data_IF_337160453951
#
_entry.id   IF_337160453951
#
_cell.length_a   1.000
_cell.length_b   1.000
_cell.length_c   1.000
_cell.angle_alpha   90.00
_cell.angle_beta   90.00
_cell.angle_gamma   90.00
#
_symmetry.space_group_name_H-M   'P 1'
#
loop_
_entity.id
_entity.type
_entity.pdbx_description
1 polymer ?
#
# COMPACT_ATOMS: atom_id res chain seq x y z
N UNK A 1 -1.25 -26.65 -13.05
CA UNK A 1 -0.64 -26.20 -11.94
C UNK A 1 0.48 -25.33 -11.62
N UNK A 2 -0.01 -24.52 -12.84
CA UNK A 2 0.72 -22.53 -13.19
C UNK A 2 -0.31 -21.81 -12.65
N UNK A 3 -1.78 -22.09 -12.30
CA UNK A 3 -2.49 -21.06 -11.93
C UNK A 3 -2.80 -20.76 -10.67
N UNK A 4 -2.16 -21.66 -9.37
CA UNK A 4 -1.77 -21.80 -8.05
C UNK A 4 -0.80 -20.63 -7.32
N UNK A 5 -0.18 -19.93 -8.10
CA UNK A 5 1.14 -19.19 -8.06
C UNK A 5 1.67 -17.58 -8.55
N UNK A 6 0.09 -16.81 -9.10
CA UNK A 6 0.01 -15.79 -9.35
C UNK A 6 -0.76 -14.85 -8.37
N UNK A 7 0.51 -14.07 -7.31
CA UNK A 7 -0.47 -13.20 -6.24
C UNK A 7 -1.34 -11.80 -7.16
N UNK A 8 -2.71 -11.98 -6.39
CA UNK A 8 -3.38 -10.65 -6.84
C UNK A 8 -2.50 -9.56 -6.44
N UNK A 9 -1.90 -8.76 -5.47
CA UNK A 9 -0.82 -8.21 -4.70
C UNK A 9 -2.46 -6.84 -4.56
N UNK A 10 -3.53 -7.51 -3.31
CA UNK A 10 -4.06 -6.38 -2.91
C UNK A 10 -3.54 -5.03 -2.26
N UNK A 11 -3.84 -3.85 -2.48
CA UNK A 11 -3.13 -2.78 -1.74
C UNK A 11 -3.90 -2.72 -0.34
N UNK A 12 -5.03 -2.57 0.06
CA UNK A 12 -5.52 -2.40 1.30
C UNK A 12 -5.01 -3.30 2.54
N UNK A 13 -5.57 -4.76 1.67
CA UNK A 13 -4.75 -5.89 2.22
C UNK A 13 -3.37 -5.78 3.02
N UNK A 14 -2.51 -5.18 1.98
CA UNK A 14 -1.39 -5.41 2.25
C UNK A 14 -1.21 -4.18 3.67
N UNK A 15 -1.97 -3.30 3.02
CA UNK A 15 -1.80 -1.89 4.21
C UNK A 15 -2.37 -2.10 5.87
N UNK A 16 -3.24 -2.66 5.75
CA UNK A 16 -3.92 -3.25 6.88
C UNK A 16 -3.00 -4.30 7.48
N UNK A 17 -2.60 -5.18 7.31
CA UNK A 17 -1.30 -5.97 7.87
C UNK A 17 0.06 -5.30 8.02
N UNK A 18 0.24 -4.56 7.14
CA UNK A 18 1.69 -3.60 7.91
C UNK A 18 1.23 -2.61 8.90
N UNK A 19 0.20 -2.74 9.48
CA UNK A 19 -0.84 -1.74 10.84
C UNK A 19 -0.57 -2.79 11.75
N UNK A 20 -1.08 -3.74 11.40
CA UNK A 20 -1.12 -4.66 12.83
C UNK A 20 0.18 -5.53 12.78
N UNK A 21 1.30 -5.42 11.98
CA UNK A 21 2.57 -6.15 12.26
C UNK A 21 3.26 -4.55 12.99
N UNK A 22 2.78 -3.70 12.68
CA UNK A 22 3.59 -2.36 13.52
C UNK A 22 3.03 -2.32 15.25
N UNK A 23 1.60 -2.73 15.32
CA UNK A 23 0.73 -2.50 16.67
C UNK A 23 1.05 -3.78 17.41
N UNK A 24 1.68 -4.69 16.83
CA UNK A 24 2.38 -6.11 17.34
C UNK A 24 3.30 -5.79 18.29
N UNK A 25 4.37 -4.90 17.15
CA UNK A 25 5.83 -5.15 17.43
C UNK A 25 6.14 -4.11 18.18
N UNK A 26 4.67 -3.05 18.45
CA UNK A 26 5.28 -2.14 19.58
C UNK A 26 4.30 -2.62 20.87
N UNK A 27 3.51 -3.41 21.06
CA UNK A 27 3.28 -3.96 22.40
C UNK A 27 3.99 -4.66 23.41
N UNK A 28 4.62 -6.18 22.11
CA UNK A 28 5.73 -7.16 22.47
C UNK A 28 7.09 -6.76 21.24
N UNK A 29 7.92 -6.62 21.60
CA UNK A 29 8.98 -6.39 20.58
C UNK A 29 9.47 -7.32 20.52
N UNK A 30 8.95 -8.02 19.34
CA UNK A 30 10.04 -9.75 18.56
C UNK A 30 10.71 -9.09 17.34
N UNK A 31 12.15 -8.81 17.31
CA UNK A 31 13.02 -8.99 16.46
C UNK A 31 12.75 -9.35 14.50
N UNK A 32 12.21 -10.45 14.70
CA UNK A 32 12.03 -11.00 13.45
C UNK A 32 10.45 -10.22 12.51
N UNK A 33 9.66 -9.43 13.60
CA UNK A 33 8.80 -8.70 13.41
C UNK A 33 9.47 -7.43 12.88
N UNK A 34 10.32 -6.81 13.23
CA UNK A 34 10.71 -5.50 12.96
C UNK A 34 11.19 -5.92 11.71
N UNK A 35 12.19 -6.91 11.35
CA UNK A 35 12.55 -7.24 10.27
C UNK A 35 11.38 -7.34 9.17
N UNK A 36 10.63 -8.18 9.06
CA UNK A 36 9.31 -8.61 8.48
C UNK A 36 8.66 -6.83 7.97
N UNK A 37 8.31 -5.97 8.71
CA UNK A 37 7.62 -4.28 8.74
C UNK A 37 8.66 -4.42 7.64
N UNK A 38 9.82 -3.86 7.90
CA UNK A 38 11.04 -3.53 7.27
C UNK A 38 10.85 -4.09 5.51
N UNK A 39 10.82 -5.45 5.61
CA UNK A 39 10.79 -5.63 4.32
C UNK A 39 9.30 -5.09 3.11
N UNK A 40 8.14 -5.19 4.21
CA UNK A 40 6.82 -4.65 3.55
C UNK A 40 7.31 -3.33 3.26
N UNK A 41 7.95 -2.37 3.61
CA UNK A 41 8.07 -1.03 3.39
C UNK A 41 9.03 -1.24 2.13
N UNK A 42 9.88 -1.97 1.88
CA UNK A 42 10.54 -2.04 0.96
C UNK A 42 9.56 -2.39 -0.10
N UNK A 43 9.06 -3.21 -0.19
CA UNK A 43 8.25 -3.77 -0.80
C UNK A 43 7.13 -2.44 -1.71
N UNK A 44 6.71 -1.73 -0.51
CA UNK A 44 5.52 -1.06 -1.10
C UNK A 44 6.58 0.39 -1.64
N UNK A 45 7.54 0.44 -1.19
CA UNK A 45 8.54 1.57 -1.71
C UNK A 45 8.40 1.19 -3.11
N UNK A 46 8.95 0.18 -3.45
CA UNK A 46 8.75 -0.06 -5.19
C UNK A 46 7.59 -0.32 -5.50
N UNK A 47 6.56 -1.06 -4.94
CA UNK A 47 5.41 -1.65 -5.55
C UNK A 47 4.11 0.07 -5.87
N UNK A 48 4.32 0.46 -4.70
CA UNK A 48 3.45 2.27 -4.59
C UNK A 48 3.09 2.55 -6.15
N UNK A 49 4.12 2.69 -6.78
CA UNK A 49 3.99 3.11 -8.64
C UNK A 49 2.79 2.37 -9.41
N UNK A 50 2.97 1.20 -9.22
CA UNK A 50 2.06 -0.05 -10.37
C UNK A 50 1.05 0.29 -9.29
N UNK A 51 0.37 0.85 -8.25
CA UNK A 51 -0.98 1.01 -7.74
C UNK A 51 -1.76 2.12 -8.84
N UNK A 52 -1.00 3.27 -9.38
CA UNK A 52 -1.18 4.53 -10.12
C UNK A 52 -1.71 4.08 -11.00
N UNK A 53 -3.30 4.38 -11.43
CA UNK A 53 -3.84 3.80 -12.57
C UNK A 53 -3.65 4.33 -13.46
N UNK A 54 -3.48 4.01 -15.00
CA UNK A 54 -2.52 4.20 -15.78
C UNK A 54 -3.21 5.11 -16.82
N UNK A 55 -4.79 5.41 -17.20
CA UNK A 55 -5.67 6.41 -17.75
C UNK A 55 -6.55 7.67 -16.73
N UNK A 56 -5.80 7.15 -14.99
CA UNK A 56 -6.94 8.26 -14.16
C UNK A 56 -5.24 8.01 -13.20
N UNK A 57 -4.52 9.43 -13.46
CA UNK A 57 -3.68 9.50 -13.07
C UNK A 57 -3.73 9.15 -11.59
N UNK A 58 -4.78 10.32 -11.34
CA UNK A 58 -5.23 10.52 -9.76
C UNK A 58 -5.93 9.55 -9.10
N UNK A 59 -6.24 8.39 -9.93
CA UNK A 59 -6.99 7.17 -9.01
C UNK A 59 -5.64 6.08 -8.71
N UNK A 60 -6.25 5.08 -7.93
CA UNK A 60 -5.83 4.07 -7.22
C UNK A 60 -6.45 2.40 -7.54
N UNK A 61 -5.12 1.51 -7.85
CA UNK A 61 -5.90 0.07 -8.43
C UNK A 61 -5.96 -0.61 -7.44
N UNK A 62 -6.72 -1.28 -6.94
CA UNK A 62 -7.63 -2.46 -6.00
C UNK A 62 -6.43 -3.26 -5.82
N UNK A 63 -5.71 -4.04 -7.19
CA UNK A 63 -4.59 -4.96 -7.32
C UNK A 63 -3.76 -5.04 -8.50
N UNK A 64 -3.19 -5.59 -8.09
CA UNK A 64 -1.76 -5.85 -9.41
C UNK A 64 -1.81 -6.50 -10.68
N UNK A 65 -3.55 -7.48 -10.17
CA UNK A 65 -4.01 -8.42 -11.47
C UNK A 65 -3.63 -8.65 -12.81
N UNK A 66 -3.76 -6.93 -13.19
CA UNK A 66 -3.23 -6.66 -14.76
C UNK A 66 -2.07 -7.31 -14.91
N UNK A 67 -0.92 -7.14 -13.83
CA UNK A 67 0.15 -6.89 -13.99
C UNK A 67 0.50 -9.08 -14.11
N UNK A 68 0.46 -9.68 -13.14
CA UNK A 68 0.60 -10.81 -12.99
C UNK A 68 -0.27 -11.87 -13.53
N UNK A 69 -1.33 -11.46 -14.04
CA UNK A 69 -2.21 -12.29 -14.13
C UNK A 69 -2.80 -11.99 -15.75
N UNK A 70 -2.47 -10.55 -16.54
CA UNK A 70 -2.69 -10.45 -17.91
C UNK A 70 -3.79 -10.14 -17.59
N UNK A 71 -5.05 -9.78 -16.72
CA UNK A 71 -6.25 -9.34 -16.32
C UNK A 71 -6.70 -7.98 -16.89
N UNK A 72 -7.67 -7.41 -16.74
CA UNK A 72 -8.64 -6.12 -17.13
C UNK A 72 -7.52 -5.68 -15.93
N UNK A 73 -7.52 -4.37 -16.01
CA UNK A 73 -6.96 -3.13 -14.98
C UNK A 73 -7.98 -3.35 -13.99
N UNK A 74 -7.79 -3.98 -12.54
CA UNK A 74 -8.76 -3.70 -11.33
C UNK A 74 -8.75 -2.18 -10.53
N UNK A 75 -9.47 -1.32 -11.16
CA UNK A 75 -9.98 -0.10 -10.63
C UNK A 75 -10.34 -0.10 -9.01
N UNK A 76 -9.64 0.83 -8.07
CA UNK A 76 -10.03 0.58 -7.10
C UNK A 76 -12.09 1.65 -7.40
N UNK A 77 -12.73 0.55 -6.22
CA UNK A 77 -14.39 1.38 -6.10
C UNK A 77 -13.69 3.19 -5.62
N UNK A 78 -14.59 3.34 -5.43
CA UNK A 78 -14.66 4.92 -4.73
C UNK A 78 -14.09 4.76 -3.27
N UNK A 79 -15.05 3.50 -2.66
CA UNK A 79 -15.25 3.53 -1.53
C UNK A 79 -13.41 2.95 -0.90
N UNK A 80 -13.08 2.11 -1.79
CA UNK A 80 -11.78 1.67 -1.87
C UNK A 80 -10.25 2.35 -1.70
N UNK A 81 -10.65 3.37 -3.10
CA UNK A 81 -10.03 4.56 -2.81
C UNK A 81 -9.91 5.04 -1.40
N UNK A 82 -10.80 5.75 -1.15
CA UNK A 82 -10.71 6.12 0.06
C UNK A 82 -10.03 5.45 0.98
N UNK A 83 -9.77 4.44 1.20
CA UNK A 83 -9.66 3.18 2.17
C UNK A 83 -8.24 3.22 1.78
N UNK A 84 -7.35 3.18 0.65
CA UNK A 84 -6.00 3.21 0.37
C UNK A 84 -5.51 4.59 0.55
N UNK A 85 -6.13 5.97 0.92
CA UNK A 85 -6.36 7.22 1.34
C UNK A 85 -5.62 6.90 2.79
N UNK A 86 -6.98 6.50 3.07
CA UNK A 86 -6.78 6.69 5.13
C UNK A 86 -5.76 5.35 5.31
N UNK A 87 -5.37 4.34 4.95
CA UNK A 87 -4.28 3.72 5.55
C UNK A 87 -2.88 4.60 5.07
N UNK A 88 -2.73 4.80 3.99
CA UNK A 88 -1.55 5.40 3.64
C UNK A 88 -1.02 7.11 5.29
N UNK A 89 -2.98 7.93 5.20
CA UNK A 89 -2.34 8.71 6.46
C UNK A 89 -1.58 8.18 7.38
N UNK A 90 -2.49 6.96 7.72
CA UNK A 90 -2.39 6.14 9.32
C UNK A 90 -0.68 6.24 9.09
N UNK A 91 -0.15 5.19 8.14
CA UNK A 91 1.25 4.90 7.94
C UNK A 91 1.98 6.16 7.73
N UNK A 92 1.59 7.62 7.60
CA UNK A 92 2.73 8.77 6.98
C UNK A 92 2.44 8.79 8.83
N UNK A 93 2.02 8.97 9.59
CA UNK A 93 1.77 9.29 10.67
C UNK A 93 2.23 8.48 11.75
N UNK A 94 2.44 7.34 11.40
CA UNK A 94 3.19 6.46 12.61
C UNK A 94 4.86 6.47 12.14
N UNK A 95 4.96 6.84 10.63
CA UNK A 95 6.97 6.82 10.45
C UNK A 95 7.44 8.17 10.06
N UNK A 96 6.40 9.29 10.39
CA UNK A 96 6.71 10.93 10.67
C UNK A 96 7.87 11.34 11.26
N UNK A 97 8.18 10.56 12.44
CA UNK A 97 8.82 10.19 13.59
C UNK A 97 10.17 9.66 13.24
N UNK A 98 9.84 8.20 12.90
CA UNK A 98 10.64 7.24 12.67
C UNK A 98 11.35 7.02 11.77
N UNK A 99 10.88 7.20 10.27
CA UNK A 99 11.64 7.03 9.14
C UNK A 99 11.00 8.35 8.04
N UNK A 100 11.58 9.43 7.88
CA UNK A 100 11.36 10.04 7.14
C UNK A 100 10.97 10.51 6.06
N UNK A 101 11.88 9.37 4.86
CA UNK A 101 11.99 9.19 3.74
C UNK A 101 10.44 8.60 3.23
N UNK A 102 10.25 7.29 3.92
CA UNK A 102 8.68 6.38 4.08
C UNK A 102 7.82 7.66 4.30
N UNK A 103 7.66 8.18 5.35
CA UNK A 103 6.74 9.41 5.53
C UNK A 103 6.62 10.44 4.09
N UNK A 104 7.42 10.36 3.74
CA UNK A 104 7.56 11.87 2.85
C UNK A 104 7.40 11.04 1.32
N UNK A 105 7.21 9.62 0.85
CA UNK A 105 6.87 8.85 -0.10
C UNK A 105 5.19 8.16 0.14
N UNK A 106 4.85 8.41 1.52
CA UNK A 106 3.28 8.17 1.66
C UNK A 106 2.67 9.44 1.57
N UNK A 107 2.94 10.66 1.97
CA UNK A 107 2.65 12.28 1.37
C UNK A 107 2.66 12.11 0.01
N UNK A 108 3.16 11.92 -1.05
CA UNK A 108 3.46 11.91 -2.31
C UNK A 108 1.59 11.05 -3.01
N UNK A 109 1.34 10.05 -2.32
CA UNK A 109 0.79 8.86 -2.75
C UNK A 109 -0.28 9.66 -2.06
N UNK A 110 -0.56 10.06 -0.80
CA UNK A 110 -1.96 10.76 -0.11
C UNK A 110 -2.25 11.86 -1.18
N UNK A 111 -1.07 12.78 -1.47
CA UNK A 111 -1.83 14.43 -2.15
C UNK A 111 -2.30 13.65 -3.25
N UNK A 112 -1.39 12.91 -4.00
CA UNK A 112 -1.81 12.42 -5.97
C UNK A 112 -3.68 11.96 -5.45
N UNK A 113 -3.57 10.40 -4.43
CA UNK A 113 -5.16 10.18 -4.60
C UNK A 113 -6.32 11.40 -3.99
N UNK A 114 -6.01 11.92 -3.41
CA UNK A 114 -6.86 12.97 -2.73
C UNK A 114 -7.25 13.68 -3.79
N UNK A 115 -5.96 14.02 -4.66
CA UNK A 115 -6.40 15.02 -5.85
C UNK A 115 -7.53 14.57 -6.77
N UNK A 116 -7.88 13.28 -6.89
CA UNK A 116 -9.05 12.71 -7.55
C UNK A 116 -10.28 12.97 -7.21
N UNK A 117 -10.78 13.23 -5.69
CA UNK A 117 -11.93 13.74 -5.65
C UNK A 117 -12.12 15.19 -4.66
N UNK A 118 -11.08 15.83 -5.14
CA UNK A 118 -11.53 17.36 -5.24
C UNK A 118 -11.88 17.99 -6.38
#
# INVERSE_FOLDING_TARGET
LESATKGLFVLNGCLYALIGLIDANTIDYQPYLSELINQIIISLQHMLPYYVHPNISNWSLYDLSHITMKSKINSASYSYHLVHITLLQCLRQIFKKTNYSVSQLFDFYIQRFTSAIL
#
